data_IF_365991318139
#
_entry.id   IF_365991318139
#
_cell.length_a   1.000
_cell.length_b   1.000
_cell.length_c   1.000
_cell.angle_alpha   90.00
_cell.angle_beta   90.00
_cell.angle_gamma   90.00
#
_symmetry.space_group_name_H-M   'P 1'
#
loop_
_entity.id
_entity.type
_entity.pdbx_description
1 polymer ?
#
# COMPACT_ATOMS: atom_id res chain seq x y z
N UNK A 1 8.94 21.73 8.62
CA UNK A 1 9.66 21.65 7.16
C UNK A 1 10.17 20.49 6.79
N UNK A 2 10.64 19.34 7.34
CA UNK A 2 10.89 18.36 7.14
C UNK A 2 9.48 17.37 6.45
N UNK A 3 8.49 17.99 6.53
CA UNK A 3 7.23 17.19 6.27
C UNK A 3 7.15 17.46 4.44
N UNK A 4 7.74 18.36 4.13
CA UNK A 4 7.54 18.66 3.04
C UNK A 4 8.32 18.00 1.89
N UNK A 5 9.39 16.99 2.40
CA UNK A 5 10.52 16.51 1.46
C UNK A 5 9.74 15.14 1.73
N UNK A 6 9.61 14.77 2.82
CA UNK A 6 8.82 12.98 2.69
C UNK A 6 7.40 13.32 2.28
N UNK A 7 7.03 14.49 1.83
CA UNK A 7 5.60 14.27 1.22
C UNK A 7 6.01 14.63 -0.62
N UNK A 8 6.76 15.13 -0.98
CA UNK A 8 7.35 15.05 -2.08
C UNK A 8 7.79 13.81 -2.51
N UNK A 9 8.80 13.13 -1.62
CA UNK A 9 9.24 11.69 -2.10
C UNK A 9 7.81 10.81 -2.17
N UNK A 10 6.77 10.41 -1.30
CA UNK A 10 5.74 10.05 -0.95
C UNK A 10 4.52 10.05 -2.91
N UNK A 11 4.56 11.69 -3.39
CA UNK A 11 4.10 11.84 -4.07
C UNK A 11 4.78 11.63 -5.65
N UNK A 12 6.61 11.47 -5.24
CA UNK A 12 7.12 10.28 -6.59
C UNK A 12 6.85 9.08 -6.44
N UNK A 13 6.92 8.43 -5.50
CA UNK A 13 6.75 6.78 -5.18
C UNK A 13 5.38 6.89 -5.72
N UNK A 14 4.17 7.39 -5.61
CA UNK A 14 2.59 6.79 -6.32
C UNK A 14 2.61 7.63 -7.15
N UNK A 15 3.39 8.52 -7.69
CA UNK A 15 3.48 8.55 -9.46
C UNK A 15 4.06 7.41 -10.16
N UNK A 16 5.71 7.17 -9.70
CA UNK A 16 5.82 5.94 -10.45
C UNK A 16 5.55 4.73 -9.94
N UNK A 17 4.44 4.23 -8.91
CA UNK A 17 3.96 2.90 -9.24
C UNK A 17 2.47 3.60 -10.15
N UNK A 18 2.46 4.83 -10.44
CA UNK A 18 1.13 4.29 -11.11
C UNK A 18 1.44 4.55 -12.78
N UNK A 19 2.62 5.14 -12.92
CA UNK A 19 2.99 4.89 -14.22
C UNK A 19 3.54 3.31 -14.98
N UNK A 20 3.98 3.03 -13.62
CA UNK A 20 4.41 1.02 -13.93
C UNK A 20 3.47 0.16 -13.71
N UNK A 21 2.50 0.20 -12.96
CA UNK A 21 1.47 -0.64 -12.63
C UNK A 21 0.47 -0.20 -12.67
N UNK A 22 0.28 0.73 -13.16
CA UNK A 22 -1.30 1.60 -13.41
C UNK A 22 -1.88 1.83 -12.09
N UNK A 23 -3.42 2.08 -12.35
CA UNK A 23 -4.32 2.40 -11.42
C UNK A 23 -4.33 1.83 -10.15
N UNK A 24 -3.64 2.46 -8.89
CA UNK A 24 -3.36 1.76 -7.76
C UNK A 24 -4.69 1.35 -7.29
N UNK A 25 -6.03 1.64 -7.53
CA UNK A 25 -7.27 1.61 -6.95
C UNK A 25 -7.94 0.02 -7.50
N UNK A 26 -7.61 -0.04 -9.14
CA UNK A 26 -7.74 -1.08 -9.97
C UNK A 26 -6.83 -1.84 -9.37
N UNK A 27 -5.54 -1.84 -9.30
CA UNK A 27 -4.50 -3.23 -8.59
C UNK A 27 -4.67 -3.11 -7.31
N UNK A 28 -5.56 -2.77 -6.26
CA UNK A 28 -5.72 -3.19 -5.15
C UNK A 28 -7.03 -4.33 -5.50
N UNK A 29 -7.80 -3.78 -6.13
CA UNK A 29 -9.15 -4.65 -6.32
C UNK A 29 -8.58 -6.07 -6.85
N UNK A 30 -7.62 -6.02 -7.72
CA UNK A 30 -7.53 -7.14 -8.48
C UNK A 30 -6.53 -7.92 -7.38
N UNK A 31 -5.84 -7.38 -6.30
CA UNK A 31 -4.97 -8.33 -5.36
C UNK A 31 -6.12 -8.79 -4.66
N UNK A 32 -7.36 -7.77 -3.98
CA UNK A 32 -8.29 -8.14 -3.04
C UNK A 32 -9.21 -9.53 -4.12
N UNK A 33 -9.34 -9.68 -4.89
CA UNK A 33 -9.74 -10.96 -5.66
C UNK A 33 -8.96 -12.26 -5.79
N UNK A 34 -7.56 -11.56 -6.01
CA UNK A 34 -6.68 -13.17 -5.69
C UNK A 34 -6.16 -13.37 -4.27
N UNK A 35 -6.14 -12.97 -3.61
CA UNK A 35 -5.75 -13.25 -2.28
C UNK A 35 -7.09 -13.92 -1.61
N UNK A 36 -8.30 -13.20 -2.00
CA UNK A 36 -9.73 -14.19 -1.69
C UNK A 36 -9.44 -15.61 -2.44
N UNK A 37 -9.36 -15.39 -3.75
CA UNK A 37 -9.04 -17.37 -4.07
C UNK A 37 -8.54 -17.83 -3.28
N UNK A 38 -6.71 -16.88 -2.98
CA UNK A 38 -5.67 -17.82 -2.45
C UNK A 38 -6.26 -18.59 -1.10
N UNK A 39 -6.99 -17.43 -0.42
CA UNK A 39 -7.31 -17.78 1.31
C UNK A 39 -8.28 -18.49 1.09
N UNK A 40 -9.18 -19.10 -0.16
CA UNK A 40 -10.41 -20.08 -0.45
C UNK A 40 -12.20 -19.42 -0.01
N UNK A 41 -11.70 -18.19 0.01
CA UNK A 41 -12.71 -17.11 0.69
C UNK A 41 -14.32 -17.33 -0.12
N UNK A 42 -15.32 -17.14 -0.02
CA UNK A 42 -16.37 -17.28 -0.81
C UNK A 42 -16.55 -15.54 -1.34
N UNK A 43 -15.55 -14.66 -0.89
CA UNK A 43 -15.40 -13.29 -1.62
C UNK A 43 -14.26 -12.86 -1.64
N UNK A 44 -14.14 -11.58 -2.38
CA UNK A 44 -13.11 -11.05 -2.26
C UNK A 44 -12.78 -10.21 -1.23
N UNK A 45 -11.24 -10.04 -0.63
CA UNK A 45 -11.04 -8.45 -0.13
C UNK A 45 -11.17 -7.27 -0.31
N UNK A 46 -11.69 -6.55 0.24
CA UNK A 46 -11.88 -5.00 0.44
C UNK A 46 -10.26 -4.75 -0.38
N UNK A 47 -10.29 -3.26 -1.21
CA UNK A 47 -9.27 -1.97 -1.32
C UNK A 47 -8.83 -1.67 -0.03
N UNK A 48 -9.64 -1.52 1.38
CA UNK A 48 -9.10 -1.18 2.66
C UNK A 48 -8.31 -2.51 3.21
N UNK A 49 -9.17 -3.50 3.40
CA UNK A 49 -8.55 -4.93 3.81
C UNK A 49 -6.53 -5.14 2.70
N UNK A 50 -6.62 -4.58 1.75
CA UNK A 50 -5.21 -5.14 1.07
C UNK A 50 -4.46 -4.34 1.48
N UNK A 51 -5.11 -3.27 2.04
CA UNK A 51 -3.93 -1.97 2.28
C UNK A 51 -3.65 -2.26 3.83
N UNK A 52 -4.28 -2.69 4.48
CA UNK A 52 -4.42 -3.03 5.92
C UNK A 52 -3.41 -4.11 5.84
N UNK A 53 -3.24 -5.11 4.97
CA UNK A 53 -2.41 -6.21 4.66
C UNK A 53 -0.53 -5.65 4.57
N UNK A 54 -0.96 -5.52 3.69
CA UNK A 54 0.03 -4.61 2.46
C UNK A 54 1.14 -3.40 4.09
N UNK A 55 0.29 -2.94 4.76
CA UNK A 55 0.89 -2.26 6.08
C UNK A 55 1.05 -3.20 6.92
N UNK A 56 0.93 -4.14 7.05
CA UNK A 56 1.21 -5.11 7.89
C UNK A 56 2.64 -5.59 7.86
N UNK A 57 2.85 -5.88 6.46
CA UNK A 57 3.89 -6.55 5.67
C UNK A 57 4.92 -5.73 5.96
N UNK A 58 4.60 -4.41 6.00
CA UNK A 58 6.20 -3.33 5.90
C UNK A 58 6.22 -2.96 7.51
N UNK A 59 4.71 -3.12 8.20
CA UNK A 59 5.41 -3.35 9.67
C UNK A 59 6.42 -4.24 9.98
N UNK A 60 6.42 -5.21 9.99
CA UNK A 60 7.26 -6.33 10.05
C UNK A 60 8.13 -6.22 9.67
N UNK A 61 8.63 -5.73 8.48
CA UNK A 61 9.97 -4.98 7.91
C UNK A 61 10.89 -4.29 8.88
N UNK A 62 10.05 -2.90 9.41
CA UNK A 62 10.43 -1.74 10.14
C UNK A 62 11.12 -2.24 11.21
N UNK A 63 10.14 -3.83 12.06
CA UNK A 63 10.05 -4.38 12.68
C UNK A 63 11.45 -4.64 12.93
N UNK A 64 12.59 -5.36 11.55
CA UNK A 64 14.02 -5.76 12.04
C UNK A 64 14.67 -4.78 11.60
N UNK A 65 14.10 -3.79 10.47
CA UNK A 65 14.69 -3.00 10.05
C UNK A 65 14.39 -1.55 10.25
N UNK A 66 14.22 -0.76 11.59
CA UNK A 66 13.71 0.63 11.76
C UNK A 66 14.13 1.88 10.86
N UNK A 67 15.43 1.64 10.10
CA UNK A 67 16.19 2.83 9.50
C UNK A 67 15.25 2.33 8.26
N UNK A 68 14.64 1.57 7.67
CA UNK A 68 14.38 1.22 6.20
C UNK A 68 13.18 2.07 5.91
N UNK A 69 14.11 3.20 5.39
CA UNK A 69 13.22 4.70 4.98
C UNK A 69 11.69 3.82 4.08
N UNK A 70 12.34 3.05 2.66
CA UNK A 70 11.28 3.15 2.05
C UNK A 70 9.97 2.16 2.56
N UNK A 71 10.40 1.51 3.48
CA UNK A 71 8.84 0.86 4.41
C UNK A 71 8.18 1.58 4.90
N UNK A 72 8.77 2.50 5.78
CA UNK A 72 8.04 3.93 6.55
C UNK A 72 7.14 4.64 5.25
N UNK A 73 7.46 5.15 3.75
CA UNK A 73 6.56 5.59 2.88
C UNK A 73 5.79 4.57 1.99
N UNK A 74 6.33 3.89 1.90
CA UNK A 74 5.01 2.38 1.85
C UNK A 74 3.68 2.73 2.14
N UNK A 75 4.18 2.73 3.82
CA UNK A 75 3.02 2.65 4.49
C UNK A 75 2.16 3.55 4.34
N UNK A 76 2.71 5.01 4.47
CA UNK A 76 1.87 6.38 4.65
C UNK A 76 1.29 5.83 2.57
N UNK A 77 1.88 5.52 1.73
CA UNK A 77 1.04 5.41 0.25
C UNK A 77 0.22 4.21 0.47
N UNK A 78 0.24 3.16 1.50
CA UNK A 78 -0.89 2.62 1.40
C UNK A 78 -1.77 3.14 2.30
N UNK A 79 -1.79 3.42 3.50
CA UNK A 79 -2.41 3.96 4.25
C UNK A 79 -3.43 5.34 3.41
N UNK A 80 -2.72 5.95 2.61
CA UNK A 80 -3.64 6.90 1.72
C UNK A 80 -4.18 6.28 0.38
N UNK A 81 -4.47 4.96 0.28
CA UNK A 81 -5.19 4.27 -0.78
C UNK A 81 -6.24 3.74 -0.28
N UNK A 82 -5.88 2.89 1.04
CA UNK A 82 -7.18 2.63 2.17
C UNK A 82 -8.26 3.64 2.40
N UNK A 83 -7.42 4.96 2.91
CA UNK A 83 -8.19 6.01 3.08
C UNK A 83 -9.54 5.73 1.97
N UNK A 84 -9.05 6.47 0.73
CA UNK A 84 -9.64 6.73 -0.19
C UNK A 84 -10.56 6.16 -1.06
N UNK A 85 -10.05 4.23 -0.35
CA UNK A 85 -11.25 3.25 -0.93
C UNK A 85 -12.82 3.67 0.14
N UNK A 86 -12.40 3.85 1.56
CA UNK A 86 -13.77 4.28 2.14
C UNK A 86 -14.99 4.86 1.53
#
# INVERSE_FOLDING_TARGET
MGNSVVEMSLNRILDERQDQYGDAKENFRKIGIMWGVILDLPYSLSEYQVAQMMIALKLQRISVNPDHQDSWLDIQGYAKHGLDSL
#
